data_IF_329910215338
#
_entry.id   IF_329910215338
#
_cell.length_a   1.000
_cell.length_b   1.000
_cell.length_c   1.000
_cell.angle_alpha   90.00
_cell.angle_beta   90.00
_cell.angle_gamma   90.00
#
_symmetry.space_group_name_H-M   'P 1'
#
loop_
_entity.id
_entity.type
_entity.pdbx_description
1 polymer ?
#
# COMPACT_ATOMS: atom_id res chain seq x y z
N UNK A 1 21.68 -14.82 -8.63
CA UNK A 1 19.89 -14.66 -8.21
C UNK A 1 19.37 -15.85 -7.91
N UNK A 2 19.47 -16.03 -6.87
CA UNK A 2 19.01 -17.53 -5.73
C UNK A 2 17.00 -17.78 -6.05
N UNK A 3 16.55 -16.93 -6.44
CA UNK A 3 15.46 -17.40 -6.54
C UNK A 3 14.96 -18.01 -7.79
N UNK A 4 16.08 -17.98 -9.22
CA UNK A 4 15.87 -18.06 -10.36
C UNK A 4 16.57 -19.61 -10.23
N UNK A 5 17.15 -20.40 -9.31
CA UNK A 5 18.06 -21.26 -9.29
C UNK A 5 16.99 -22.08 -8.56
N UNK A 6 15.90 -21.93 -7.47
CA UNK A 6 14.85 -22.70 -6.65
C UNK A 6 13.75 -23.27 -7.47
N UNK A 7 13.84 -23.99 -7.94
CA UNK A 7 12.32 -25.02 -8.91
C UNK A 7 10.77 -24.65 -8.00
N UNK A 8 11.35 -25.11 -6.57
CA UNK A 8 10.00 -24.52 -5.31
C UNK A 8 9.70 -23.27 -5.72
N UNK A 9 10.39 -22.28 -5.59
CA UNK A 9 9.84 -20.58 -5.67
C UNK A 9 9.25 -20.18 -6.97
N UNK A 10 9.30 -21.23 -7.63
CA UNK A 10 8.94 -20.59 -9.49
C UNK A 10 7.60 -21.60 -9.63
N UNK A 11 6.86 -22.59 -8.73
CA UNK A 11 5.81 -23.09 -8.56
C UNK A 11 4.95 -22.09 -8.22
N UNK A 12 3.82 -21.96 -9.03
CA UNK A 12 2.53 -21.54 -8.66
C UNK A 12 2.23 -21.40 -7.48
N UNK A 13 1.98 -20.55 -6.43
CA UNK A 13 0.91 -20.69 -5.26
C UNK A 13 -0.03 -20.27 -5.23
N UNK A 14 -0.67 -19.89 -6.66
CA UNK A 14 -2.11 -19.63 -6.63
C UNK A 14 -2.09 -18.70 -8.23
N UNK A 15 -3.54 -18.10 -8.53
CA UNK A 15 -3.63 -17.36 -10.10
C UNK A 15 -3.77 -15.92 -9.59
N UNK A 16 -3.77 -14.88 -10.79
CA UNK A 16 -4.07 -14.09 -11.12
C UNK A 16 -5.43 -14.09 -12.06
N UNK A 17 -6.27 -13.83 -11.70
CA UNK A 17 -8.05 -13.94 -12.71
C UNK A 17 -8.18 -12.76 -13.84
N UNK A 18 -6.92 -11.15 -13.72
CA UNK A 18 -6.56 -10.76 -14.57
C UNK A 18 -5.25 -10.40 -14.39
N UNK A 19 -4.98 -9.50 -15.21
CA UNK A 19 -3.58 -9.30 -15.16
C UNK A 19 -3.32 -7.95 -14.62
N UNK A 20 -2.15 -8.00 -13.70
CA UNK A 20 -2.13 -6.56 -12.48
C UNK A 20 -1.51 -5.28 -13.03
N UNK A 21 -1.60 -4.41 -12.81
CA UNK A 21 -0.60 -3.31 -13.25
C UNK A 21 -0.08 -2.77 -12.19
N UNK A 22 0.83 -1.85 -11.71
CA UNK A 22 1.51 -1.52 -10.21
C UNK A 22 0.37 -0.69 -9.25
N UNK A 23 -0.82 0.01 -10.32
CA UNK A 23 -1.88 0.62 -9.12
C UNK A 23 -2.33 -0.93 -8.56
N UNK A 24 -2.79 -2.11 -9.52
CA UNK A 24 -3.15 -3.21 -8.39
C UNK A 24 -2.34 -4.16 -8.19
N UNK A 25 -1.30 -4.59 -7.84
CA UNK A 25 -0.37 -4.53 -7.24
C UNK A 25 -0.39 -4.15 -5.89
N UNK A 26 -0.40 -2.50 -6.11
CA UNK A 26 -0.53 -1.72 -4.81
C UNK A 26 -1.46 -1.91 -4.18
N UNK A 27 -2.54 -1.44 -4.53
CA UNK A 27 -4.08 -1.52 -4.09
C UNK A 27 -4.32 -3.22 -3.69
N UNK A 28 -3.43 -4.51 -4.21
CA UNK A 28 -3.40 -5.76 -3.56
C UNK A 28 -2.85 -5.47 -2.21
N UNK A 29 -1.42 -4.55 -2.49
CA UNK A 29 -0.58 -5.22 -0.82
C UNK A 29 -1.28 -4.13 0.28
N UNK A 30 -2.16 -3.21 -0.42
CA UNK A 30 -2.88 -2.26 0.67
C UNK A 30 -4.06 -2.93 1.41
N UNK A 31 -4.79 -3.64 0.91
CA UNK A 31 -5.76 -4.54 1.18
C UNK A 31 -5.09 -5.93 1.93
N UNK A 32 -4.01 -6.47 1.97
CA UNK A 32 -3.18 -7.40 2.08
C UNK A 32 -2.52 -7.14 3.83
N UNK A 33 -2.14 -5.79 3.90
CA UNK A 33 -1.92 -5.40 5.26
C UNK A 33 -2.45 -4.41 5.79
N UNK A 34 -3.99 -4.85 5.13
CA UNK A 34 -5.10 -3.97 6.25
C UNK A 34 -5.94 -5.69 7.00
N UNK A 35 -5.79 -6.42 6.26
CA UNK A 35 -6.79 -7.48 6.42
C UNK A 35 -6.08 -8.90 7.41
N UNK A 36 -4.62 -8.34 7.34
CA UNK A 36 -3.65 -9.27 8.00
C UNK A 36 -3.73 -8.84 9.48
N UNK A 37 -3.94 -7.84 9.78
CA UNK A 37 -4.43 -7.08 11.46
C UNK A 37 -5.85 -6.34 11.57
N UNK A 38 -6.84 -6.80 10.77
CA UNK A 38 -8.04 -6.29 10.97
C UNK A 38 -8.17 -5.26 11.10
N UNK A 39 -7.38 -4.39 10.35
CA UNK A 39 -7.54 -2.46 10.27
C UNK A 39 -8.69 -2.11 9.35
N UNK A 40 -9.08 -1.29 9.69
CA UNK A 40 -10.09 -0.48 9.03
C UNK A 40 -9.52 0.10 7.53
N UNK A 41 -8.36 0.33 7.36
CA UNK A 41 -7.62 0.97 6.68
C UNK A 41 -6.29 0.87 6.37
N UNK A 42 -5.93 0.44 5.31
CA UNK A 42 -4.45 0.23 4.81
C UNK A 42 -3.79 0.84 3.96
N UNK A 43 -2.90 1.58 3.90
CA UNK A 43 -1.73 2.32 3.21
C UNK A 43 -0.35 1.14 2.87
N UNK A 44 -0.31 1.41 1.76
CA UNK A 44 0.88 1.12 1.15
C UNK A 44 1.72 1.91 0.43
N UNK A 45 3.14 2.11 0.66
CA UNK A 45 3.78 3.25 -0.20
C UNK A 45 4.52 2.83 -1.77
N UNK A 46 3.92 3.40 -2.56
CA UNK A 46 4.46 3.09 -3.90
C UNK A 46 5.87 2.76 -4.18
N UNK A 47 6.74 2.91 -4.07
CA UNK A 47 8.08 2.52 -4.18
C UNK A 47 8.64 1.70 -3.12
N UNK A 48 7.55 0.72 -2.18
CA UNK A 48 7.74 -0.90 -1.95
C UNK A 48 7.21 -1.79 -3.05
N UNK A 49 6.40 -1.52 -3.33
CA UNK A 49 6.09 -2.01 -5.40
C UNK A 49 6.89 -2.15 -6.22
N UNK A 50 7.58 -3.05 -6.06
CA UNK A 50 9.06 -3.32 -6.99
C UNK A 50 8.77 -4.10 -8.35
N UNK A 51 7.34 -4.29 -8.90
CA UNK A 51 7.01 -5.01 -9.93
C UNK A 51 5.86 -3.92 -10.51
N UNK A 52 6.07 -3.88 -11.59
CA UNK A 52 4.84 -2.87 -12.34
C UNK A 52 3.67 -3.43 -12.87
N UNK A 53 4.03 -5.08 -13.08
CA UNK A 53 3.01 -5.54 -13.72
C UNK A 53 3.29 -7.04 -13.03
N UNK A 54 1.72 -7.97 -12.93
CA UNK A 54 2.37 -9.65 -12.87
C UNK A 54 1.20 -9.70 -13.90
N UNK A 55 1.25 -10.64 -14.70
CA UNK A 55 -0.09 -10.97 -16.00
C UNK A 55 -0.86 -12.35 -15.62
N UNK A 56 -1.75 -12.39 -15.82
CA UNK A 56 -2.73 -13.10 -15.36
C UNK A 56 -2.22 -14.42 -15.33
N UNK A 57 -2.69 -15.83 -14.76
CA UNK A 57 -2.36 -17.06 -14.36
C UNK A 57 -1.73 -17.31 -13.34
N UNK A 58 -0.80 -18.17 -13.51
CA UNK A 58 0.13 -18.52 -12.10
C UNK A 58 0.75 -17.69 -11.44
N UNK A 59 0.51 -17.16 -10.20
CA UNK A 59 1.50 -16.42 -9.54
C UNK A 59 2.21 -17.15 -8.87
N UNK A 60 3.96 -17.52 -9.10
CA UNK A 60 4.74 -18.60 -7.65
C UNK A 60 5.09 -17.39 -6.74
N UNK A 61 5.66 -18.12 -5.82
CA UNK A 61 6.70 -17.15 -4.30
C UNK A 61 7.44 -16.20 -5.10
N UNK A 62 8.34 -16.81 -6.11
CA UNK A 62 9.31 -15.55 -6.65
C UNK A 62 8.85 -14.68 -7.10
N UNK A 63 7.86 -14.33 -7.74
CA UNK A 63 7.42 -13.27 -8.18
C UNK A 63 6.65 -12.35 -7.07
N UNK A 64 6.39 -13.23 -5.62
CA UNK A 64 5.63 -12.17 -4.54
C UNK A 64 6.93 -11.65 -4.18
N UNK A 65 8.27 -12.68 -3.74
CA UNK A 65 9.29 -11.99 -3.34
C UNK A 65 10.16 -11.02 -4.56
N UNK A 66 9.73 -10.75 -5.56
CA UNK A 66 9.91 -10.03 -6.72
C UNK A 66 9.63 -8.76 -6.63
N UNK A 67 8.12 -8.99 -5.86
CA UNK A 67 7.19 -7.46 -5.83
C UNK A 67 7.69 -6.97 -4.28
N UNK A 68 7.86 -8.14 -2.96
CA UNK A 68 8.44 -7.37 -2.14
C UNK A 68 9.68 -8.32 -1.24
N UNK A 69 10.87 -7.35 -1.81
CA UNK A 69 11.79 -8.11 -1.21
C UNK A 69 12.40 -7.74 -0.44
N UNK A 70 11.58 -6.89 0.80
CA UNK A 70 12.24 -5.97 1.72
C UNK A 70 12.25 -7.41 2.99
N UNK A 71 11.39 -7.91 3.35
CA UNK A 71 10.90 -8.61 4.51
C UNK A 71 9.78 -7.55 5.39
N UNK A 72 8.93 -6.57 4.73
CA UNK A 72 7.83 -6.17 5.63
C UNK A 72 7.76 -5.99 6.09
N UNK A 73 7.57 -5.58 7.53
CA UNK A 73 6.44 -6.22 8.62
C UNK A 73 5.34 -5.30 8.46
N UNK A 74 4.08 -5.36 8.79
CA UNK A 74 3.05 -4.45 9.25
C UNK A 74 3.00 -3.79 10.11
N UNK A 75 2.59 -2.62 10.49
CA UNK A 75 2.76 -1.49 11.56
C UNK A 75 1.09 -1.04 11.77
N UNK A 76 0.87 -1.30 12.72
CA UNK A 76 -0.70 -0.56 13.22
C UNK A 76 -0.47 0.70 14.03
N UNK A 77 -1.54 1.43 13.67
CA UNK A 77 -1.62 2.51 14.31
C UNK A 77 -2.96 3.06 14.77
N UNK A 78 -3.54 3.93 15.67
CA UNK A 78 -4.67 4.95 16.32
C UNK A 78 -4.76 5.75 15.28
N UNK A 79 -5.33 6.20 13.96
CA UNK A 79 -5.52 7.33 13.31
C UNK A 79 -6.48 7.77 13.10
N UNK A 80 -7.17 9.20 13.16
CA UNK A 80 -8.21 10.32 12.54
C UNK A 80 -7.31 10.58 11.23
N UNK A 81 -8.69 10.74 10.34
CA UNK A 81 -8.75 11.48 8.96
C UNK A 81 -8.05 12.81 9.26
N UNK A 82 -8.20 13.43 10.27
CA UNK A 82 -7.19 14.41 10.39
C UNK A 82 -5.52 13.86 10.24
N UNK A 83 -5.21 13.02 10.98
CA UNK A 83 -4.00 12.08 11.08
C UNK A 83 -3.28 11.84 9.77
N UNK A 84 -3.92 11.13 9.47
CA UNK A 84 -3.95 10.69 8.01
C UNK A 84 -3.86 11.83 6.80
N UNK A 85 -4.38 12.22 6.93
CA UNK A 85 -4.07 14.18 5.73
C UNK A 85 -2.62 14.83 6.07
N UNK A 86 -2.58 14.49 7.47
CA UNK A 86 -1.30 14.77 7.80
C UNK A 86 -0.38 14.46 7.18
N UNK A 87 -0.32 13.02 7.27
CA UNK A 87 0.51 12.43 6.98
C UNK A 87 1.05 12.14 5.10
N UNK A 88 -0.40 12.23 4.73
CA UNK A 88 -0.29 12.30 3.41
C UNK A 88 0.31 14.00 2.62
N UNK A 89 -0.21 14.75 3.06
CA UNK A 89 0.40 16.22 2.58
C UNK A 89 1.62 16.31 2.79
N UNK A 90 2.22 16.04 3.72
CA UNK A 90 3.63 15.55 4.41
C UNK A 90 4.55 15.17 3.26
N UNK A 91 4.04 13.79 2.89
CA UNK A 91 4.45 13.02 2.32
C UNK A 91 4.46 13.82 0.37
N UNK A 92 3.17 13.99 0.06
CA UNK A 92 3.39 14.63 -1.28
C UNK A 92 3.80 16.01 -1.18
N UNK A 93 4.58 16.59 0.02
CA UNK A 93 5.16 17.59 -0.39
C UNK A 93 6.67 17.48 0.25
N UNK A 94 7.17 16.71 0.63
CA UNK A 94 8.36 15.92 0.98
C UNK A 94 9.18 16.29 -0.68
N UNK A 95 10.65 16.88 -0.39
CA UNK A 95 11.53 17.36 -1.29
C UNK A 95 11.71 16.21 -2.37
N UNK A 96 11.73 15.67 -1.86
CA UNK A 96 12.12 13.82 -2.59
C UNK A 96 11.47 13.87 -3.42
N UNK A 97 9.37 14.09 -3.06
CA UNK A 97 8.74 13.56 -3.87
C UNK A 97 8.18 14.77 -4.79
N UNK A 98 8.69 15.39 -4.68
CA UNK A 98 8.29 17.03 -5.43
C UNK A 98 9.58 16.70 -6.42
N UNK A 99 10.54 16.76 -6.09
CA UNK A 99 11.88 16.24 -7.16
C UNK A 99 11.28 15.12 -8.44
N UNK A 100 10.71 13.97 -7.71
CA UNK A 100 9.61 12.98 -8.28
C UNK A 100 8.52 13.57 -9.27
N UNK A 101 8.36 14.81 -9.57
CA UNK A 101 7.02 15.08 -10.28
C UNK A 101 5.53 14.57 -9.24
N UNK A 102 5.76 14.85 -7.96
CA UNK A 102 4.37 15.14 -6.76
C UNK A 102 3.75 13.78 -6.86
N UNK A 103 4.14 12.35 -6.95
CA UNK A 103 3.50 11.16 -7.35
C UNK A 103 2.44 11.07 -5.95
N UNK A 104 1.95 10.39 -6.20
CA UNK A 104 0.55 9.94 -5.05
C UNK A 104 1.69 8.55 -4.74
N UNK A 105 2.22 8.91 -3.17
CA UNK A 105 3.21 7.73 -2.76
C UNK A 105 2.27 6.72 -2.00
N UNK A 106 1.55 7.06 -1.24
CA UNK A 106 0.84 6.05 -0.28
C UNK A 106 -0.81 5.83 -0.74
N UNK A 107 -0.70 4.50 -1.70
CA UNK A 107 -1.88 3.65 -1.97
C UNK A 107 -2.66 2.79 -0.78
N UNK A 108 -4.03 3.65 -0.70
CA UNK A 108 -5.10 2.83 0.26
C UNK A 108 -5.89 2.33 -0.10
N UNK A 109 -6.58 1.09 0.86
CA UNK A 109 -7.86 0.84 0.69
C UNK A 109 -8.87 1.80 0.53
N UNK A 110 -9.11 2.92 1.19
CA UNK A 110 -9.98 3.90 1.05
C UNK A 110 -9.68 4.94 -0.13
N UNK A 111 -10.82 5.50 -0.55
CA UNK A 111 -10.26 6.33 -1.84
C UNK A 111 -10.40 7.61 -1.18
N UNK A 112 -9.34 8.50 -1.51
CA UNK A 112 -9.17 10.05 -1.23
C UNK A 112 -8.71 10.69 -2.15
N UNK A 113 -8.85 12.11 -2.13
CA UNK A 113 -8.49 13.11 -3.34
C UNK A 113 -7.22 13.96 -2.78
N UNK A 114 -6.14 14.56 -2.98
CA UNK A 114 -5.14 15.19 -2.62
C UNK A 114 -5.38 16.75 -3.30
N UNK A 115 -5.71 17.25 -2.55
CA UNK A 115 -6.41 19.35 -3.14
C UNK A 115 -5.04 19.52 -2.66
N UNK A 116 -4.39 20.33 -4.63
CA UNK A 116 -2.99 21.10 -4.31
C UNK A 116 -3.30 22.82 -4.94
N UNK A 117 -2.75 23.44 -4.18
CA UNK A 117 -2.45 25.36 -5.24
C UNK A 117 -1.98 24.71 -6.63
N UNK A 118 -2.09 25.99 -7.13
CA UNK A 118 -1.15 25.96 -8.43
C UNK A 118 0.00 25.67 -9.04
N UNK A 119 0.50 25.60 -7.99
CA UNK A 119 2.53 25.02 -7.55
C UNK A 119 2.26 23.99 -7.83
N UNK A 120 1.15 22.87 -7.38
CA UNK A 120 0.75 21.94 -7.09
C UNK A 120 1.58 20.80 -5.59
N UNK A 121 1.79 22.31 -4.97
CA UNK A 121 1.62 21.64 -3.16
C UNK A 121 0.66 21.41 -2.57
N UNK A 122 0.09 19.76 -2.09
CA UNK A 122 -0.54 19.98 -1.35
C UNK A 122 -1.32 20.64 -0.25
N UNK A 123 -2.62 21.06 -0.27
CA UNK A 123 -3.21 21.59 0.82
C UNK A 123 -4.27 20.67 1.93
N UNK A 124 -4.54 20.11 1.17
CA UNK A 124 -5.84 19.08 1.54
C UNK A 124 -5.89 18.14 1.26
N UNK A 125 -6.72 16.97 2.14
CA UNK A 125 -6.89 15.95 1.45
C UNK A 125 -8.20 15.53 2.03
N UNK A 126 -8.89 14.98 0.96
CA UNK A 126 -10.66 14.75 0.92
C UNK A 126 -10.74 13.05 1.44
N UNK A 127 -11.06 12.86 2.20
CA UNK A 127 -11.33 10.99 2.29
C UNK A 127 -13.20 11.15 2.11
N UNK A 128 -13.55 10.77 1.27
CA UNK A 128 -14.82 10.70 0.94
C UNK A 128 -15.74 9.31 2.16
N UNK A 129 -15.17 8.61 2.32
CA UNK A 129 -15.49 7.36 3.16
C UNK A 129 -15.54 7.47 4.49
N UNK A 130 -14.44 8.18 4.92
CA UNK A 130 -14.09 8.07 6.07
C UNK A 130 -14.58 9.29 7.17
N UNK A 131 -15.64 9.36 8.50
CA UNK A 131 -16.07 10.24 9.17
C UNK A 131 -15.16 10.83 9.95
N UNK A 132 -15.48 12.02 10.03
CA UNK A 132 -14.42 13.46 10.98
C UNK A 132 -14.43 12.79 12.06
N UNK A 133 -12.85 12.96 13.16
CA UNK A 133 -13.41 12.65 14.51
C UNK A 133 -13.03 11.11 15.16
N UNK A 134 -13.69 10.51 13.88
CA UNK A 134 -13.84 9.21 14.15
C UNK A 134 -11.82 8.54 14.26
N UNK A 135 -11.63 7.76 15.40
CA UNK A 135 -10.39 7.14 15.38
C UNK A 135 -10.56 5.21 14.45
N UNK A 136 -9.88 5.06 13.94
CA UNK A 136 -9.66 4.12 12.78
C UNK A 136 -8.01 3.50 12.86
N UNK A 137 -8.09 2.00 13.02
CA UNK A 137 -6.44 0.85 13.03
C UNK A 137 -6.70 1.08 11.89
N UNK A 138 -5.40 1.96 11.56
CA UNK A 138 -4.75 2.21 10.24
C UNK A 138 -3.67 0.79 10.26
N UNK A 139 -3.52 0.19 9.07
CA UNK A 139 -2.11 -0.79 8.82
C UNK A 139 -1.30 0.05 8.27
N UNK A 140 0.23 -0.06 7.94
CA UNK A 140 0.90 0.61 7.33
C UNK A 140 2.19 -0.63 7.17
N UNK A 141 3.27 -0.39 6.05
CA UNK A 141 4.67 -0.86 5.95
C UNK A 141 5.12 -0.59 7.27
N UNK A 142 6.27 -1.19 7.66
CA UNK A 142 7.17 -0.69 8.96
C UNK A 142 8.20 0.37 8.53
N UNK A 143 8.22 0.09 7.44
CA UNK A 143 9.33 1.49 6.38
C UNK A 143 8.18 2.92 6.63
N UNK A 144 6.85 3.04 6.36
CA UNK A 144 5.86 4.33 6.75
C UNK A 144 6.41 4.70 8.10
N UNK A 145 6.18 3.76 8.96
CA UNK A 145 5.88 3.79 10.22
C UNK A 145 7.10 4.18 10.97
N UNK A 146 8.63 3.98 10.35
CA UNK A 146 9.59 4.63 10.75
C UNK A 146 10.39 5.83 10.27
N UNK A 147 9.96 5.58 8.97
CA UNK A 147 10.18 6.62 8.15
C UNK A 147 9.35 8.21 7.77
N UNK A 148 8.90 8.14 7.56
CA UNK A 148 7.54 9.21 7.19
C UNK A 148 7.70 10.50 8.40
N UNK A 149 7.15 11.32 8.21
CA UNK A 149 7.18 12.59 9.07
C UNK A 149 6.28 12.78 9.18
N UNK A 150 5.72 14.09 10.06
CA UNK A 150 4.36 14.28 10.62
C UNK A 150 3.64 13.02 10.95
N UNK A 151 3.80 11.94 11.31
CA UNK A 151 3.29 10.80 11.61
C UNK A 151 3.00 11.09 13.15
N UNK A 152 1.31 11.59 13.16
CA UNK A 152 0.52 11.77 14.60
C UNK A 152 -0.36 10.63 14.98
N UNK A 153 -0.27 9.48 15.74
CA UNK A 153 -1.01 8.17 16.07
C UNK A 153 -1.31 7.97 17.48
N UNK A 154 -2.21 7.14 17.80
CA UNK A 154 -2.02 6.93 19.16
C UNK A 154 -1.83 5.19 19.10
N UNK A 155 -1.17 4.38 20.20
CA UNK A 155 -1.10 2.68 19.95
C UNK A 155 -0.38 2.23 18.86
N UNK A 156 0.67 2.80 18.22
CA UNK A 156 1.46 2.55 17.71
C UNK A 156 2.09 1.13 17.45
N UNK A 157 2.09 0.49 16.52
CA UNK A 157 3.35 -0.91 17.13
C UNK A 157 3.74 -1.52 15.68
N UNK A 158 4.71 -1.79 15.80
CA UNK A 158 5.23 -3.07 14.56
C UNK A 158 4.83 -4.72 14.70
N UNK A 159 3.70 -5.08 14.13
CA UNK A 159 3.57 -6.49 14.29
C UNK A 159 4.29 -7.59 14.11
N UNK A 160 3.83 -8.81 14.40
CA UNK A 160 4.76 -10.25 13.71
C UNK A 160 4.75 -10.29 12.15
N UNK A 161 3.73 -9.42 11.44
CA UNK A 161 2.90 -10.14 10.05
C UNK A 161 3.84 -9.60 9.45
N UNK A 162 4.36 -10.47 8.77
CA UNK A 162 5.58 -10.43 7.36
C UNK A 162 4.43 -9.93 6.18
N UNK A 163 4.71 -8.97 5.60
CA UNK A 163 3.84 -8.34 3.92
C UNK A 163 4.23 -9.98 2.59
N UNK A 164 5.12 -10.19 2.51
CA UNK A 164 4.98 -11.06 1.92
C UNK A 164 4.26 -12.50 2.05
N UNK A 165 4.30 -13.16 3.44
CA UNK A 165 3.76 -14.15 3.50
C UNK A 165 1.63 -14.18 3.97
N UNK A 166 1.92 -12.67 4.27
CA UNK A 166 0.07 -12.29 3.61
C UNK A 166 -0.32 -12.79 2.43
N UNK A 167 0.52 -12.31 1.83
CA UNK A 167 0.36 -12.02 0.24
C UNK A 167 0.44 -13.43 -0.58
N UNK A 168 1.23 -14.52 0.15
CA UNK A 168 1.00 -15.88 -0.38
C UNK A 168 -0.04 -16.41 0.35
N UNK A 169 -0.13 -16.22 1.47
CA UNK A 169 -1.60 -16.70 2.30
C UNK A 169 -2.86 -16.59 1.67
N UNK A 170 -3.31 -15.46 1.15
CA UNK A 170 -4.27 -14.71 0.46
C UNK A 170 -4.10 -15.72 -1.26
N UNK A 171 -3.03 -15.87 -1.88
CA UNK A 171 -2.59 -16.57 -3.32
C UNK A 171 -3.48 -17.83 -2.81
N UNK A 172 -3.09 -18.45 -1.69
CA UNK A 172 -3.67 -19.67 -1.90
C UNK A 172 -4.79 -20.33 -1.29
N UNK A 173 -5.29 -18.93 -0.98
CA UNK A 173 -6.83 -19.47 -0.19
C UNK A 173 -7.62 -18.81 -0.76
N UNK A 174 -7.95 -17.95 -1.84
CA UNK A 174 -8.35 -17.07 -2.44
C UNK A 174 -8.09 -17.00 -4.08
N UNK A 175 -7.48 -18.08 -4.62
CA UNK A 175 -7.23 -18.11 -5.57
C UNK A 175 -8.54 -18.82 -6.91
N UNK A 176 -8.98 -17.86 -7.96
CA UNK A 176 -7.78 -17.27 -8.81
C UNK A 176 -8.37 -15.56 -8.28
N UNK A 177 -7.44 -15.08 -7.55
CA UNK A 177 -7.50 -13.62 -7.10
C UNK A 177 -7.64 -12.78 -8.57
N UNK A 178 -8.95 -11.76 -8.29
CA UNK A 178 -9.12 -11.20 -9.19
C UNK A 178 -8.62 -9.70 -8.64
N UNK A 179 -7.44 -8.77 -9.02
CA UNK A 179 -7.15 -7.63 -8.86
C UNK A 179 -7.63 -6.58 -9.53
N UNK A 180 -8.10 -5.57 -8.90
CA UNK A 180 -8.49 -4.00 -8.70
C UNK A 180 -7.45 -3.43 -9.50
N UNK A 181 -7.26 -2.99 -10.40
CA UNK A 181 -6.75 -2.14 -11.05
C UNK A 181 -7.01 -0.37 -10.91
N UNK A 182 -7.84 -0.01 -10.57
CA UNK A 182 -8.51 1.07 -10.20
C UNK A 182 -7.88 2.23 -9.78
N UNK A 183 -6.95 3.06 -9.85
CA UNK A 183 -6.48 4.19 -9.14
C UNK A 183 -7.62 4.65 -8.12
N UNK A 184 -7.34 4.42 -6.81
CA UNK A 184 -8.64 5.29 -6.11
C UNK A 184 -8.09 6.35 -5.48
N UNK A 185 -6.91 6.75 -5.54
CA UNK A 185 -6.45 8.23 -5.25
C UNK A 185 -6.12 9.11 -6.51
N UNK A 186 -6.08 10.11 -6.06
CA UNK A 186 -7.09 11.52 -7.11
C UNK A 186 -6.12 12.80 -6.99
N UNK A 187 -5.35 13.68 -7.79
CA UNK A 187 -4.90 14.90 -7.47
C UNK A 187 -5.90 15.97 -7.61
N UNK A 188 -6.30 16.79 -7.27
CA UNK A 188 -7.24 17.75 -8.06
C UNK A 188 -6.79 19.44 -7.40
N UNK A 189 -6.37 19.92 -8.57
CA UNK A 189 -6.25 21.22 -8.58
C UNK A 189 -7.28 22.29 -7.79
N UNK A 190 -7.06 23.17 -7.05
CA UNK A 190 -7.76 24.31 -6.70
C UNK A 190 -7.64 25.43 -7.55
#
# INVERSE_FOLDING_TARGET
DACYANPELNRPMGEFGNAANKWGLANWMAGAVADGIDAEVGFYHIGGVRLDSIPAGGVSAASVYGLEPFGTLVAEMKMTPADMRRMIVSKYNDPVNVKEAHRIDLISTTPYVIVTDQADNALDVEFPKLREGKVYTVAVSDYVYKNYNDLNYTDGKITEEDVTGLLLEELEEDSPLRIDNTPRQRVRRK
#
